data_IF_612108166219
#
_entry.id   IF_612108166219
#
_cell.length_a   1.000
_cell.length_b   1.000
_cell.length_c   1.000
_cell.angle_alpha   90.00
_cell.angle_beta   90.00
_cell.angle_gamma   90.00
#
_symmetry.space_group_name_H-M   'P 1'
#
loop_
_entity.id
_entity.type
_entity.pdbx_description
1 polymer ?
#
# COMPACT_ATOMS: atom_id res chain seq x y z
N UNK A 1 -43.39 -58.33 -14.70
CA UNK A 1 -42.83 -58.65 -13.08
C UNK A 1 -42.35 -57.14 -12.89
N UNK A 2 -42.75 -56.70 -11.68
CA UNK A 2 -42.67 -55.44 -11.08
C UNK A 2 -41.38 -54.97 -10.86
N UNK A 3 -41.24 -53.52 -11.50
CA UNK A 3 -39.59 -53.05 -11.09
C UNK A 3 -39.56 -52.70 -9.68
N UNK A 4 -38.13 -53.58 -9.10
CA UNK A 4 -38.06 -53.11 -7.92
C UNK A 4 -37.19 -52.04 -7.54
N UNK A 5 -38.00 -50.90 -7.44
CA UNK A 5 -37.64 -49.32 -7.35
C UNK A 5 -36.43 -49.54 -6.30
N UNK A 6 -35.26 -49.37 -6.10
CA UNK A 6 -34.16 -49.20 -5.15
C UNK A 6 -34.30 -48.25 -4.20
N UNK A 7 -35.08 -47.80 -3.07
CA UNK A 7 -35.30 -46.54 -2.28
C UNK A 7 -34.25 -45.99 -1.83
N UNK A 8 -33.24 -46.88 -1.74
CA UNK A 8 -32.28 -46.64 -0.81
C UNK A 8 -31.07 -46.09 -1.90
N UNK A 9 -30.96 -45.71 -3.38
CA UNK A 9 -30.37 -44.90 -3.77
C UNK A 9 -30.49 -43.90 -4.03
N UNK A 10 -32.14 -43.59 -4.28
CA UNK A 10 -33.17 -42.26 -4.39
C UNK A 10 -32.67 -41.45 -3.09
N UNK A 11 -32.62 -42.36 -1.92
CA UNK A 11 -32.35 -41.06 -0.43
C UNK A 11 -31.39 -40.39 -0.72
N UNK A 12 -29.71 -41.69 -0.75
CA UNK A 12 -28.52 -41.39 -1.07
C UNK A 12 -28.09 -40.03 -1.89
N UNK A 13 -28.77 -40.18 -3.50
CA UNK A 13 -28.26 -38.84 -4.16
C UNK A 13 -29.05 -37.99 -3.48
N UNK A 14 -30.38 -37.78 -3.17
CA UNK A 14 -31.06 -36.64 -2.24
C UNK A 14 -30.68 -36.33 -1.21
N UNK A 15 -29.77 -36.75 -0.64
CA UNK A 15 -28.57 -36.33 0.26
C UNK A 15 -27.77 -35.67 0.06
N UNK A 16 -26.93 -36.55 -0.93
CA UNK A 16 -25.96 -35.83 -1.33
C UNK A 16 -26.19 -34.47 -2.18
N UNK A 17 -27.21 -34.46 -2.39
CA UNK A 17 -27.45 -33.19 -3.74
C UNK A 17 -28.33 -31.70 -2.27
N UNK A 18 -28.88 -32.37 -1.36
CA UNK A 18 -28.87 -31.81 -0.26
C UNK A 18 -27.82 -31.30 0.14
N UNK A 19 -26.77 -31.97 1.13
CA UNK A 19 -25.30 -31.75 1.12
C UNK A 19 -24.64 -30.54 0.32
N UNK A 20 -24.55 -30.92 -0.72
CA UNK A 20 -23.80 -30.09 -1.92
C UNK A 20 -24.85 -28.71 -1.97
N UNK A 21 -26.09 -28.26 -2.17
CA UNK A 21 -27.08 -27.21 -2.09
C UNK A 21 -26.63 -26.59 -0.62
N UNK A 22 -26.32 -27.07 0.22
CA UNK A 22 -26.35 -26.28 2.08
C UNK A 22 -24.98 -25.91 1.81
N UNK A 23 -24.05 -26.52 1.83
CA UNK A 23 -22.69 -26.38 1.18
C UNK A 23 -22.49 -24.75 0.30
N UNK A 24 -23.19 -24.47 -0.97
CA UNK A 24 -22.92 -24.28 -1.83
C UNK A 24 -23.43 -22.50 -1.43
N UNK A 25 -25.19 -22.49 -0.26
CA UNK A 25 -25.98 -21.91 0.09
C UNK A 25 -25.29 -21.12 1.53
N UNK A 26 -24.08 -21.75 2.33
CA UNK A 26 -23.58 -21.43 3.52
C UNK A 26 -22.25 -20.97 3.40
N UNK A 27 -21.70 -20.92 2.57
CA UNK A 27 -20.34 -20.26 2.39
C UNK A 27 -20.75 -19.01 2.75
N UNK A 28 -20.27 -18.23 3.53
CA UNK A 28 -20.22 -17.18 3.44
C UNK A 28 -19.80 -16.45 2.52
N UNK A 29 -20.65 -15.14 1.96
CA UNK A 29 -19.79 -14.30 1.00
C UNK A 29 -18.46 -13.76 1.85
N UNK A 30 -17.54 -14.79 1.64
CA UNK A 30 -16.15 -13.56 1.79
C UNK A 30 -15.27 -14.56 0.76
N UNK A 31 -16.02 -13.56 -0.42
CA UNK A 31 -14.80 -12.79 -1.02
C UNK A 31 -14.61 -11.78 -0.55
N UNK A 32 -13.40 -12.70 -0.08
CA UNK A 32 -12.32 -11.48 0.25
C UNK A 32 -11.77 -10.92 -1.03
N UNK A 33 -12.18 -9.68 -1.74
CA UNK A 33 -12.04 -9.15 -2.17
C UNK A 33 -10.48 -8.41 -2.32
N UNK A 34 -9.44 -9.70 -2.30
CA UNK A 34 -7.89 -9.24 -2.56
C UNK A 34 -7.82 -8.75 -4.14
N UNK A 35 -8.24 -7.31 -4.51
CA UNK A 35 -7.19 -5.92 -4.94
C UNK A 35 -5.83 -6.56 -4.26
N UNK A 36 -4.86 -7.14 -4.49
CA UNK A 36 -3.75 -7.41 -3.51
C UNK A 36 -2.79 -7.92 -4.69
N UNK A 37 -2.74 -7.33 -5.84
CA UNK A 37 -1.28 -7.72 -7.00
C UNK A 37 -1.04 -6.23 -7.52
N UNK A 38 -0.97 -5.10 -7.16
CA UNK A 38 -0.70 -4.09 -7.03
C UNK A 38 1.07 -4.24 -7.62
N UNK A 39 1.21 -3.82 -8.36
CA UNK A 39 2.88 -3.92 -8.80
C UNK A 39 3.51 -2.49 -9.28
N UNK A 40 4.71 -2.26 -8.14
CA UNK A 40 5.37 -0.90 -8.66
C UNK A 40 6.19 -1.33 -9.10
N UNK A 41 7.06 -0.63 -10.26
CA UNK A 41 8.80 0.07 -10.43
C UNK A 41 9.23 1.14 -10.28
N UNK A 42 10.70 0.76 -10.76
CA UNK A 42 10.70 2.26 -10.54
C UNK A 42 12.33 1.85 -11.17
N UNK A 43 12.46 2.35 -12.49
CA UNK A 43 13.64 2.33 -13.62
C UNK A 43 14.07 3.54 -13.68
N UNK A 44 15.84 3.10 -14.44
CA UNK A 44 16.54 4.04 -15.00
C UNK A 44 17.30 3.85 -16.14
N UNK A 45 16.91 4.30 -16.96
CA UNK A 45 17.50 4.08 -18.63
C UNK A 45 17.88 5.07 -19.23
N UNK A 46 19.42 5.26 -19.57
CA UNK A 46 19.69 6.22 -20.31
C UNK A 46 19.79 7.50 -19.05
N UNK A 47 19.43 8.34 -19.57
CA UNK A 47 19.23 9.96 -18.93
C UNK A 47 17.77 9.42 -18.13
N UNK A 48 16.73 9.03 -18.41
CA UNK A 48 15.36 8.42 -17.95
C UNK A 48 14.99 7.86 -16.57
N UNK A 49 13.83 8.57 -15.79
CA UNK A 49 13.78 7.76 -14.85
C UNK A 49 12.43 7.15 -14.98
N UNK A 50 11.59 6.37 -15.06
CA UNK A 50 10.52 5.88 -15.44
C UNK A 50 10.29 5.28 -13.93
N UNK A 51 8.91 5.76 -13.57
CA UNK A 51 7.75 5.43 -12.31
C UNK A 51 6.59 4.56 -12.73
N UNK A 52 5.84 3.64 -12.08
CA UNK A 52 4.77 2.94 -12.98
C UNK A 52 4.13 2.09 -12.25
N UNK A 53 2.74 2.33 -12.01
CA UNK A 53 2.25 0.98 -10.77
C UNK A 53 0.99 0.37 -11.60
N UNK A 54 0.17 -0.56 -11.59
CA UNK A 54 -1.02 -0.79 -11.19
C UNK A 54 -1.94 -0.71 -10.31
N UNK A 55 -2.91 -0.10 -10.02
CA UNK A 55 -3.57 -0.38 -8.60
C UNK A 55 -4.83 -1.39 -8.71
N UNK A 56 -4.67 -2.27 -8.72
CA UNK A 56 -5.58 -3.60 -8.20
C UNK A 56 -6.37 -3.10 -6.41
N UNK A 57 -7.47 -2.44 -7.24
CA UNK A 57 -8.59 -1.93 -5.81
C UNK A 57 -10.07 -2.28 -5.89
N UNK A 58 -10.68 -2.20 -5.13
CA UNK A 58 -11.96 -2.81 -4.94
C UNK A 58 -12.90 -1.16 -5.97
N UNK A 59 -12.37 0.25 -5.41
CA UNK A 59 -13.19 1.32 -5.76
C UNK A 59 -12.31 1.37 -6.99
N UNK A 60 -13.28 1.89 -8.45
CA UNK A 60 -12.96 1.73 -9.73
C UNK A 60 -12.80 2.99 -9.56
N UNK A 61 -13.41 4.23 -9.30
CA UNK A 61 -13.83 5.92 -9.59
C UNK A 61 -12.28 6.44 -8.89
N UNK A 62 -11.29 6.52 -9.61
CA UNK A 62 -9.95 7.28 -9.56
C UNK A 62 -10.10 8.62 -9.54
N UNK A 63 -9.32 9.78 -9.04
CA UNK A 63 -9.02 10.89 -8.75
C UNK A 63 -8.03 11.15 -9.22
N UNK A 64 -7.75 12.89 -9.72
CA UNK A 64 -6.45 12.83 -9.88
C UNK A 64 -6.90 14.66 -8.83
N UNK A 65 -5.44 15.13 -8.39
CA UNK A 65 -5.69 16.42 -7.56
C UNK A 65 -4.02 16.94 -7.29
N UNK A 66 -4.54 18.42 -7.60
CA UNK A 66 -3.39 19.28 -7.35
C UNK A 66 -2.80 19.64 -6.03
N UNK A 67 -1.94 20.11 -5.40
CA UNK A 67 -1.93 20.68 -4.25
C UNK A 67 -0.57 21.73 -4.49
N UNK A 68 -0.94 22.89 -4.61
CA UNK A 68 0.14 24.01 -4.98
C UNK A 68 1.34 24.54 -4.36
N UNK A 69 2.14 24.42 -5.00
CA UNK A 69 3.83 24.24 -3.90
C UNK A 69 3.46 25.79 -2.88
N UNK A 70 3.56 25.90 -2.17
CA UNK A 70 4.04 27.09 -1.11
C UNK A 70 5.45 27.40 -0.93
N UNK A 71 5.96 29.05 -0.03
CA UNK A 71 7.09 28.56 0.36
C UNK A 71 7.52 27.82 1.79
N UNK A 72 6.64 26.81 2.10
CA UNK A 72 6.91 26.18 3.35
C UNK A 72 6.77 24.49 2.35
N UNK A 73 5.87 24.55 1.13
CA UNK A 73 6.01 22.89 0.66
C UNK A 73 5.85 22.79 -0.86
N UNK A 74 6.46 21.37 -1.18
CA UNK A 74 6.53 21.46 -2.60
C UNK A 74 5.13 21.26 -3.42
N UNK A 75 4.98 21.91 -4.69
CA UNK A 75 4.04 21.69 -5.12
C UNK A 75 3.46 19.98 -6.02
N UNK A 76 2.13 19.55 -5.91
CA UNK A 76 2.46 18.09 -5.36
C UNK A 76 0.74 17.85 -6.88
N UNK A 77 0.86 16.20 -7.37
CA UNK A 77 -0.04 16.13 -8.14
C UNK A 77 -0.32 14.27 -7.35
N UNK A 78 -1.17 14.51 -6.92
CA UNK A 78 -1.64 13.12 -6.46
C UNK A 78 -2.81 12.14 -7.26
N UNK A 79 -3.19 11.09 -7.00
CA UNK A 79 -3.77 10.36 -7.40
C UNK A 79 -4.66 9.47 -6.51
N UNK A 80 -6.09 9.23 -6.66
CA UNK A 80 -6.53 8.38 -5.59
C UNK A 80 -7.89 8.59 -5.25
N UNK A 81 -8.68 8.67 -4.20
CA UNK A 81 -10.10 8.39 -4.88
C UNK A 81 -10.49 10.04 -4.19
N UNK A 82 -12.00 9.78 -4.17
CA UNK A 82 -12.88 11.04 -3.76
C UNK A 82 -12.85 12.11 -2.41
N UNK A 83 -12.37 10.80 -1.60
CA UNK A 83 -12.31 10.73 -0.24
C UNK A 83 -11.03 11.21 0.20
N UNK A 84 -10.06 11.83 -0.70
CA UNK A 84 -8.62 12.39 -0.92
C UNK A 84 -7.56 11.15 0.08
N UNK A 85 -8.53 9.49 0.17
CA UNK A 85 -7.34 8.39 0.01
C UNK A 85 -6.46 8.37 -1.35
N UNK A 86 -4.81 8.73 -0.57
CA UNK A 86 -4.28 9.24 -1.67
C UNK A 86 -4.12 7.73 -1.74
N UNK A 87 -3.45 6.67 -3.27
CA UNK A 87 -2.51 5.54 -3.60
C UNK A 87 -1.23 6.08 -4.36
N UNK A 88 -1.11 7.47 -5.45
CA UNK A 88 0.73 7.76 -5.34
C UNK A 88 0.51 9.21 -5.80
N UNK A 89 1.62 9.33 -6.23
CA UNK A 89 1.63 10.80 -6.70
C UNK A 89 3.13 11.22 -6.92
N UNK A 90 3.16 12.55 -7.70
CA UNK A 90 4.53 12.93 -7.98
C UNK A 90 4.20 14.59 -7.05
N UNK A 91 5.44 14.80 -7.01
CA UNK A 91 6.14 16.53 -6.77
C UNK A 91 6.67 16.73 -7.58
N UNK A 92 6.67 18.64 -7.70
CA UNK A 92 7.38 19.37 -8.83
C UNK A 92 8.96 18.83 -8.98
N UNK A 93 9.74 18.18 -8.10
CA UNK A 93 10.64 18.02 -7.72
C UNK A 93 10.95 16.65 -8.77
N UNK A 94 10.03 16.04 -9.20
CA UNK A 94 10.05 14.44 -9.77
C UNK A 94 10.11 13.12 -8.42
N UNK A 95 9.92 13.41 -7.24
CA UNK A 95 9.93 12.44 -6.52
C UNK A 95 8.41 11.54 -6.32
N UNK A 96 8.45 10.97 -6.75
CA UNK A 96 7.55 9.45 -7.16
C UNK A 96 6.90 8.68 -5.70
N UNK A 97 6.01 8.82 -5.12
CA UNK A 97 5.24 7.28 -4.56
C UNK A 97 4.54 6.11 -4.52
N UNK A 98 4.50 5.19 -4.38
CA UNK A 98 3.12 4.59 -4.55
C UNK A 98 3.02 3.34 -3.22
N UNK A 99 2.16 2.65 -3.14
CA UNK A 99 2.00 1.76 -1.53
C UNK A 99 1.08 0.34 -2.21
N UNK A 100 2.33 -0.85 -1.97
CA UNK A 100 1.46 -1.98 -2.06
C UNK A 100 0.95 -2.17 -0.72
N UNK A 101 -0.37 -2.71 -0.61
CA UNK A 101 -0.95 -3.44 0.50
C UNK A 101 -0.33 -4.50 0.59
N UNK A 102 -0.20 -4.60 2.17
CA UNK A 102 -0.07 -5.65 2.95
C UNK A 102 -0.52 -6.45 3.79
N UNK A 103 -0.51 -7.78 4.50
CA UNK A 103 -1.33 -8.05 5.83
C UNK A 103 -0.77 -6.85 6.81
N UNK A 104 -1.61 -7.10 8.05
CA UNK A 104 -1.13 -6.07 8.95
C UNK A 104 -0.18 -6.48 9.75
N UNK A 105 0.82 -5.71 10.03
CA UNK A 105 1.84 -5.98 10.74
C UNK A 105 1.86 -4.81 11.82
N UNK A 106 2.88 -5.02 12.93
CA UNK A 106 2.70 -4.28 14.31
C UNK A 106 4.78 -3.47 13.14
N UNK A 107 4.28 -2.00 14.10
CA UNK A 107 5.32 -0.99 13.67
C UNK A 107 5.41 -0.18 15.34
N UNK A 108 7.02 -0.60 15.80
CA UNK A 108 7.22 0.49 17.00
C UNK A 108 7.10 1.87 16.58
N UNK A 109 6.58 2.36 17.99
CA UNK A 109 5.93 3.87 17.28
C UNK A 109 7.38 5.10 17.66
N UNK A 110 8.44 4.81 18.15
CA UNK A 110 8.93 5.59 18.51
C UNK A 110 9.14 6.90 18.93
N UNK A 111 8.36 6.70 20.51
CA UNK A 111 7.91 7.93 21.04
C UNK A 111 9.03 8.78 21.59
N UNK A 112 10.02 8.98 21.55
CA UNK A 112 11.37 9.73 21.65
C UNK A 112 11.32 10.14 20.34
N UNK A 113 11.21 10.32 19.57
CA UNK A 113 11.14 10.99 18.25
C UNK A 113 10.32 12.35 17.91
N UNK A 114 10.18 13.15 17.52
CA UNK A 114 9.64 14.33 17.17
C UNK A 114 7.94 14.31 17.13
N UNK A 115 7.23 14.51 17.35
CA UNK A 115 5.72 14.19 16.56
C UNK A 115 5.33 14.44 15.48
N UNK A 116 4.82 13.93 14.45
CA UNK A 116 4.67 14.13 13.27
C UNK A 116 3.90 15.98 12.98
N UNK A 117 3.81 16.43 11.98
CA UNK A 117 3.48 17.97 11.65
C UNK A 117 1.64 17.65 11.74
N UNK A 118 1.14 18.32 11.80
CA UNK A 118 -0.34 18.54 11.78
C UNK A 118 -0.66 19.43 10.11
N UNK A 119 -2.02 19.11 9.95
CA UNK A 119 -2.46 19.97 8.71
C UNK A 119 -2.47 21.78 9.35
N UNK A 120 -2.84 22.47 8.92
CA UNK A 120 -3.12 24.05 9.36
C UNK A 120 -5.02 24.08 9.54
N UNK A 121 -5.36 24.96 10.29
CA UNK A 121 -6.52 25.31 9.92
C UNK A 121 -7.04 25.09 8.50
N UNK A 122 -8.73 24.44 8.59
CA UNK A 122 -9.54 24.12 9.75
C UNK A 122 -9.22 22.71 9.48
N UNK A 123 -8.18 21.75 9.67
CA UNK A 123 -7.93 20.54 9.69
C UNK A 123 -6.62 20.34 10.74
N UNK A 124 -6.75 21.05 11.67
CA UNK A 124 -5.43 21.13 12.52
C UNK A 124 -5.50 19.61 13.35
N UNK A 125 -7.00 19.02 14.07
CA UNK A 125 -6.73 17.63 14.40
C UNK A 125 -6.34 16.69 13.29
N UNK A 126 -6.19 16.81 12.36
CA UNK A 126 -5.44 16.05 11.10
C UNK A 126 -4.08 15.72 11.11
N UNK A 127 -3.32 14.65 11.85
CA UNK A 127 -1.84 14.18 11.61
C UNK A 127 -1.88 14.38 9.86
N UNK A 128 -0.81 14.48 9.00
CA UNK A 128 -0.24 14.82 7.29
C UNK A 128 0.02 13.10 7.31
N UNK A 129 -0.23 12.59 6.92
CA UNK A 129 -0.05 11.31 6.11
C UNK A 129 1.73 11.14 5.87
N UNK A 130 2.15 10.03 6.17
CA UNK A 130 3.75 10.48 6.24
C UNK A 130 4.25 10.42 4.41
N UNK A 131 3.74 9.82 3.37
CA UNK A 131 3.83 9.96 2.24
C UNK A 131 3.91 10.91 1.67
N UNK A 132 2.17 11.61 1.98
CA UNK A 132 2.21 13.05 1.77
C UNK A 132 3.18 14.18 1.93
N UNK A 133 3.57 14.22 3.37
CA UNK A 133 4.86 15.08 3.98
C UNK A 133 5.96 14.99 3.37
N UNK A 134 6.09 12.96 2.74
CA UNK A 134 7.42 13.21 1.83
C UNK A 134 7.41 13.76 0.57
N UNK A 135 6.43 13.49 -0.13
CA UNK A 135 6.41 14.65 -1.19
C UNK A 135 6.34 15.77 -0.91
N UNK A 136 5.61 16.53 0.25
CA UNK A 136 5.86 18.13 0.39
C UNK A 136 7.05 18.91 1.01
N UNK A 137 7.93 17.75 1.15
CA UNK A 137 9.06 18.11 1.68
C UNK A 137 10.32 17.84 1.43
N UNK A 138 10.60 16.54 0.73
CA UNK A 138 11.52 15.82 0.21
C UNK A 138 11.98 15.92 -1.44
N UNK A 139 13.03 15.99 -2.12
CA UNK A 139 13.71 16.42 -3.35
C UNK A 139 14.19 15.00 -3.47
N UNK A 140 14.61 14.36 -2.94
CA UNK A 140 15.53 13.33 -3.36
C UNK A 140 15.23 12.05 -2.26
N UNK A 141 15.43 10.68 -1.97
CA UNK A 141 15.08 9.12 -1.63
C UNK A 141 16.13 9.45 -0.26
N UNK A 142 17.30 10.44 -0.43
CA UNK A 142 17.89 10.85 0.58
C UNK A 142 17.32 11.18 1.69
N UNK A 143 16.91 12.72 1.48
CA UNK A 143 15.69 13.12 2.03
C UNK A 143 14.63 13.00 2.46
N UNK A 144 14.05 12.17 1.77
CA UNK A 144 12.76 11.08 2.35
C UNK A 144 12.90 10.34 3.42
N UNK A 145 14.63 9.20 3.46
CA UNK A 145 14.77 8.74 4.38
C UNK A 145 14.86 9.59 5.74
N UNK A 146 15.67 10.76 5.36
CA UNK A 146 16.34 11.62 6.84
C UNK A 146 14.73 12.15 7.15
N UNK A 147 13.99 11.86 6.68
CA UNK A 147 12.47 12.81 7.00
C UNK A 147 11.56 11.48 8.25
N UNK A 148 11.67 10.32 7.20
CA UNK A 148 11.41 9.19 7.78
C UNK A 148 11.93 8.98 9.38
N UNK A 149 13.01 9.07 9.54
CA UNK A 149 13.85 8.81 10.64
C UNK A 149 14.01 10.05 11.67
N UNK A 150 13.19 11.11 11.34
CA UNK A 150 12.81 12.01 12.15
C UNK A 150 11.61 12.47 13.23
N UNK A 151 10.63 11.50 12.28
CA UNK A 151 9.56 11.93 13.05
C UNK A 151 9.13 10.23 13.48
N UNK A 152 8.04 10.46 14.67
CA UNK A 152 7.30 9.24 15.20
C UNK A 152 6.51 8.78 14.24
N UNK A 153 6.08 7.30 14.43
CA UNK A 153 5.56 6.69 13.75
C UNK A 153 4.00 6.61 13.65
N UNK A 154 3.37 7.22 14.26
CA UNK A 154 1.85 7.10 14.56
C UNK A 154 1.16 7.92 13.31
N UNK A 155 1.70 8.41 12.14
CA UNK A 155 1.68 8.93 10.97
C UNK A 155 1.45 7.70 10.25
N UNK A 156 2.06 6.82 9.76
CA UNK A 156 2.14 5.41 9.07
C UNK A 156 0.51 5.18 8.89
N UNK A 157 -0.24 4.79 9.90
CA UNK A 157 -1.30 4.26 9.39
C UNK A 157 -2.53 4.95 10.32
N UNK A 158 -3.66 5.38 10.28
CA UNK A 158 -4.69 5.69 10.91
C UNK A 158 -4.99 4.81 12.17
N UNK A 159 -4.70 3.55 12.32
CA UNK A 159 -4.66 2.66 13.43
C UNK A 159 -3.06 2.77 14.25
N UNK A 160 -3.14 3.37 15.33
CA UNK A 160 -1.28 3.64 15.77
C UNK A 160 -0.88 2.41 16.06
N UNK A 161 0.54 2.30 15.78
CA UNK A 161 1.26 1.01 16.07
C UNK A 161 1.34 -0.13 15.13
N UNK A 162 0.37 0.24 14.13
CA UNK A 162 0.70 -0.98 12.87
C UNK A 162 0.49 -0.39 11.27
N UNK A 163 0.46 -1.14 10.74
CA UNK A 163 1.20 -0.89 9.24
C UNK A 163 0.77 -2.23 8.25
N UNK A 164 -0.34 -1.46 7.09
CA UNK A 164 -0.86 -2.25 6.25
C UNK A 164 -0.44 -2.23 4.93
N UNK A 165 0.39 -1.88 4.72
CA UNK A 165 1.14 -1.39 3.20
C UNK A 165 2.99 -1.47 3.11
N UNK A 166 3.40 -1.05 2.20
CA UNK A 166 4.84 -0.71 2.09
C UNK A 166 4.60 0.37 1.08
N UNK A 167 5.53 1.26 1.21
CA UNK A 167 5.79 2.56 0.70
C UNK A 167 6.98 2.61 -0.94
N UNK A 168 7.04 2.22 -1.68
CA UNK A 168 7.82 2.61 -3.10
C UNK A 168 8.10 4.29 -3.95
N UNK A 169 9.73 4.52 -2.98
CA UNK A 169 9.54 6.05 -3.59
C UNK A 169 10.45 5.74 -4.82
N UNK A 170 10.70 7.02 -5.85
CA UNK A 170 12.02 7.08 -6.55
C UNK A 170 11.91 8.34 -6.88
N UNK A 171 13.01 8.87 -7.03
CA UNK A 171 13.54 10.27 -7.57
C UNK A 171 13.89 10.60 -8.53
N UNK A 172 14.05 11.85 -9.41
CA UNK A 172 14.73 12.45 -10.72
C UNK A 172 15.86 11.64 -10.72
N UNK A 173 16.57 11.72 -10.11
CA UNK A 173 18.39 11.30 -10.15
C UNK A 173 18.19 9.80 -10.30
N UNK A 174 16.98 8.69 -10.44
CA UNK A 174 16.97 7.42 -10.39
C UNK A 174 17.21 6.83 -9.10
N UNK A 175 17.11 7.02 -8.02
CA UNK A 175 17.34 6.20 -6.99
C UNK A 175 15.88 6.32 -6.68
N UNK A 176 15.62 5.18 -6.07
CA UNK A 176 14.18 4.21 -5.32
C UNK A 176 14.50 3.79 -4.04
N UNK A 177 13.77 3.61 -3.40
CA UNK A 177 13.65 2.69 -2.31
C UNK A 177 12.35 2.10 -1.76
N UNK A 178 12.10 1.04 -1.34
CA UNK A 178 10.98 0.56 -0.62
C UNK A 178 11.26 0.59 0.55
N UNK A 179 10.37 1.20 1.13
CA UNK A 179 10.03 1.38 3.00
C UNK A 179 9.00 0.43 3.57
N UNK A 180 9.53 -0.50 4.27
CA UNK A 180 8.48 -1.19 4.75
C UNK A 180 8.82 -1.66 6.55
N UNK A 181 8.20 -2.79 7.13
CA UNK A 181 8.62 -3.41 8.29
C UNK A 181 9.20 -4.18 8.14
N UNK A 182 10.50 -4.65 9.11
CA UNK A 182 11.26 -5.97 9.38
C UNK A 182 10.29 -6.74 10.46
N UNK A 183 10.42 -8.47 10.76
CA UNK A 183 10.02 -8.99 11.53
C UNK A 183 9.99 -7.99 13.16
N UNK A 184 11.03 -7.24 13.28
CA UNK A 184 11.06 -6.75 14.92
C UNK A 184 10.18 -5.35 14.54
N UNK A 185 9.15 -4.88 13.77
CA UNK A 185 8.65 -4.03 14.17
C UNK A 185 9.14 -2.43 13.36
N UNK A 186 10.33 -2.55 13.28
CA UNK A 186 11.26 -1.27 12.93
C UNK A 186 11.35 -0.99 11.72
N UNK A 187 11.77 -0.36 11.21
CA UNK A 187 11.88 0.51 9.42
C UNK A 187 12.52 -0.04 9.10
N UNK A 188 12.55 -0.55 7.96
CA UNK A 188 13.43 -1.38 7.08
C UNK A 188 13.20 -0.41 5.17
N UNK A 189 14.40 0.06 4.50
CA UNK A 189 14.68 0.75 3.52
C UNK A 189 15.84 -0.50 2.59
N UNK A 190 14.80 -0.68 1.65
CA UNK A 190 15.24 -1.56 0.54
C UNK A 190 15.86 -0.91 -0.95
N UNK A 191 16.74 -0.41 -0.66
CA UNK A 191 17.04 0.85 -1.94
C UNK A 191 18.20 -0.04 -2.96
N UNK A 192 17.44 0.63 -4.25
CA UNK A 192 17.95 0.24 -5.23
C UNK A 192 19.52 0.14 -5.53
N UNK A 193 19.88 -1.12 -5.76
CA UNK A 193 21.07 -0.79 -5.70
C UNK A 193 21.87 0.28 -7.29
N UNK A 194 22.98 0.86 -6.73
CA UNK A 194 23.87 1.71 -8.22
C UNK A 194 23.90 0.59 -9.62
N UNK A 195 24.29 -0.46 -9.49
CA UNK A 195 24.24 -1.85 -10.15
C UNK A 195 23.22 -2.18 -10.90
N UNK A 196 21.92 -1.83 -10.37
CA UNK A 196 20.68 -2.33 -10.67
C UNK A 196 20.08 -1.02 -11.01
N UNK A 197 19.24 -1.19 -12.69
CA UNK A 197 18.64 -0.38 -13.31
C UNK A 197 16.94 -0.26 -12.76
N UNK A 198 16.62 -1.13 -12.14
CA UNK A 198 15.01 -0.92 -11.50
C UNK A 198 15.23 -1.39 -10.36
N UNK A 199 13.87 -1.08 -9.53
CA UNK A 199 13.39 -1.69 -8.27
C UNK A 199 11.65 -1.96 -8.30
N UNK A 200 11.36 -3.19 -7.87
CA UNK A 200 10.01 -3.20 -7.84
C UNK A 200 9.81 -4.03 -6.83
N UNK A 201 7.98 -3.32 -6.27
CA UNK A 201 7.44 -3.87 -5.08
C UNK A 201 6.04 -4.67 -5.53
N UNK A 202 5.59 -5.23 -4.75
CA UNK A 202 4.40 -5.98 -5.23
C UNK A 202 3.51 -6.08 -3.71
N UNK A 203 2.67 -6.78 -3.49
CA UNK A 203 2.00 -7.07 -2.21
C UNK A 203 3.06 -8.11 -1.08
N UNK A 204 4.48 -8.43 -1.20
CA UNK A 204 5.08 -9.02 -0.78
C UNK A 204 6.00 -7.78 0.13
N UNK A 205 6.26 -7.58 1.46
CA UNK A 205 6.82 -7.31 2.22
C UNK A 205 8.42 -7.44 1.78
N UNK A 206 9.39 -6.41 1.46
CA UNK A 206 10.67 -6.43 0.50
C UNK A 206 11.74 -6.74 2.18
N UNK A 207 10.99 -6.61 3.49
CA UNK A 207 11.78 -7.11 4.27
C UNK A 207 11.39 -8.00 5.25
N UNK A 208 10.56 -8.42 5.01
CA UNK A 208 9.85 -9.56 5.69
C UNK A 208 8.72 -10.20 4.98
N UNK A 209 9.30 -11.58 4.24
CA UNK A 209 8.92 -12.20 3.07
C UNK A 209 7.58 -12.64 3.66
N UNK A 210 7.73 -13.13 4.94
CA UNK A 210 6.11 -13.60 5.70
C UNK A 210 4.82 -13.08 6.00
N UNK A 211 5.40 -11.61 5.12
CA UNK A 211 4.09 -10.31 5.81
C UNK A 211 4.24 -10.52 4.01
N UNK A 212 3.04 -11.35 3.75
CA UNK A 212 2.36 -11.10 2.02
C UNK A 212 0.92 -11.25 2.26
N UNK A 213 0.13 -10.82 0.65
CA UNK A 213 -1.13 -10.80 0.43
C UNK A 213 -0.89 -12.23 -0.66
#
# INVERSE_FOLDING_TARGET
>A
MKNKAYPYIRTAVSLAVLILTTQVLCSPEHIDPVPGSCTIFSASIGDKVLFGNNEDYYKPKTYLWTDPATAEKYGCVYLGFKDYSHQGGINEKGLCFDANALPKAKINLHSELAPPPFYAPPYQDYMIWLPVLILRKAATIEEAIALVKKYQRSNWYPEAGTIKYQLNLADANGDAVVISVDKSGELAFTRKEKADHYLISTNFNRANQDNAL
#
